data_IF_977634637170
#
_entry.id   IF_977634637170
#
_cell.length_a   1.000
_cell.length_b   1.000
_cell.length_c   1.000
_cell.angle_alpha   90.00
_cell.angle_beta   90.00
_cell.angle_gamma   90.00
#
_symmetry.space_group_name_H-M   'P 1'
#
loop_
_entity.id
_entity.type
_entity.pdbx_description
1 polymer ?
#
# COMPACT_ATOMS: atom_id res chain seq x y z
N UNK A 1 39.70 6.44 1.13
CA UNK A 1 38.99 6.86 0.18
C UNK A 1 37.32 7.19 0.97
N UNK A 2 36.80 7.77 1.74
CA UNK A 2 35.48 7.83 2.08
C UNK A 2 34.72 7.80 1.26
N UNK A 3 33.99 6.70 0.47
CA UNK A 3 32.79 6.91 -0.22
C UNK A 3 31.74 7.46 0.31
N UNK A 4 31.53 8.79 -0.16
CA UNK A 4 30.46 9.53 0.02
C UNK A 4 29.22 8.94 -0.93
N UNK A 5 28.60 8.59 0.54
CA UNK A 5 26.78 7.77 0.24
C UNK A 5 26.43 8.98 -1.23
N UNK A 6 25.96 7.87 -2.49
CA UNK A 6 25.43 8.63 -3.35
C UNK A 6 23.92 9.67 -2.39
N UNK A 7 24.10 11.00 -3.43
CA UNK A 7 22.81 11.74 -2.69
C UNK A 7 21.60 10.93 -2.53
N UNK A 8 20.53 11.25 -1.37
CA UNK A 8 19.63 10.81 -1.19
C UNK A 8 18.75 11.01 -3.12
N UNK A 9 18.92 12.26 -3.67
CA UNK A 9 17.88 12.48 -4.99
C UNK A 9 18.28 11.62 -6.15
N UNK A 10 19.85 11.67 -6.17
CA UNK A 10 19.96 10.32 -7.58
C UNK A 10 19.45 9.05 -6.70
N UNK A 11 19.52 8.31 -5.73
CA UNK A 11 18.81 7.35 -5.31
C UNK A 11 17.30 6.91 -5.69
N UNK A 12 16.97 7.74 -5.10
CA UNK A 12 15.46 7.85 -5.40
C UNK A 12 14.64 8.08 -6.96
N UNK A 13 15.90 8.56 -7.55
CA UNK A 13 15.84 8.66 -8.93
C UNK A 13 15.81 7.67 -9.72
N UNK A 14 16.98 6.98 -9.42
CA UNK A 14 17.33 5.57 -10.03
C UNK A 14 16.08 4.79 -9.76
N UNK A 15 15.30 4.47 -8.75
CA UNK A 15 14.59 3.63 -7.96
C UNK A 15 13.29 4.18 -8.66
N UNK A 16 12.67 5.37 -8.91
CA UNK A 16 11.90 5.30 -9.77
C UNK A 16 11.88 5.16 -11.03
N UNK A 17 13.29 5.21 -12.19
CA UNK A 17 13.56 4.73 -13.05
C UNK A 17 12.99 3.09 -13.57
N UNK A 18 13.46 2.24 -12.16
CA UNK A 18 13.13 0.91 -12.30
C UNK A 18 11.67 0.57 -12.32
N UNK A 19 10.82 0.78 -11.46
CA UNK A 19 10.00 0.78 -11.36
C UNK A 19 9.23 1.30 -12.68
N UNK A 20 9.38 2.56 -13.14
CA UNK A 20 8.53 2.73 -14.66
C UNK A 20 9.45 1.65 -15.74
N UNK A 21 10.30 1.25 -15.78
CA UNK A 21 10.46 0.50 -16.56
C UNK A 21 9.61 -1.23 -16.45
N UNK A 22 9.07 -1.33 -15.22
CA UNK A 22 8.19 -2.79 -14.63
C UNK A 22 6.80 -2.33 -15.13
N UNK A 23 6.43 -0.65 -15.72
CA UNK A 23 5.41 -0.32 -15.96
C UNK A 23 4.66 -0.04 -14.64
N UNK A 24 5.11 0.63 -13.44
CA UNK A 24 4.62 1.28 -12.67
C UNK A 24 4.50 2.61 -12.43
N UNK A 25 3.64 3.17 -12.12
CA UNK A 25 3.48 4.57 -12.29
C UNK A 25 3.68 5.27 -10.38
N UNK A 26 4.25 6.17 -10.31
CA UNK A 26 4.15 6.48 -8.83
C UNK A 26 2.78 7.45 -8.68
N UNK A 27 2.00 7.27 -7.54
CA UNK A 27 1.14 8.00 -7.19
C UNK A 27 1.86 8.83 -5.73
N UNK A 28 1.52 10.11 -5.72
CA UNK A 28 1.56 10.79 -4.21
C UNK A 28 0.57 11.23 -3.69
N UNK A 29 -0.07 10.84 -2.84
CA UNK A 29 -1.26 11.13 -1.92
C UNK A 29 -1.03 12.15 -0.78
N UNK A 30 -1.44 12.94 0.17
CA UNK A 30 -1.52 12.60 1.04
C UNK A 30 -2.86 12.60 2.03
N UNK A 31 -1.99 11.34 2.74
CA UNK A 31 -2.93 10.19 3.75
C UNK A 31 -3.23 11.28 5.25
N UNK A 32 -4.37 10.87 6.17
CA UNK A 32 -4.25 11.78 7.32
C UNK A 32 -3.49 10.96 8.24
N UNK A 33 -2.79 11.55 9.32
CA UNK A 33 -1.86 10.96 10.45
C UNK A 33 -2.59 9.76 10.79
N UNK A 34 -1.80 8.16 10.48
CA UNK A 34 -2.21 7.09 10.72
C UNK A 34 -1.69 6.48 11.71
N UNK A 35 -1.05 7.42 12.86
CA UNK A 35 -0.60 7.11 14.13
C UNK A 35 -1.84 7.99 15.15
N UNK A 36 -2.71 8.98 14.46
CA UNK A 36 -3.60 10.20 15.67
C UNK A 36 -4.73 8.67 15.95
N UNK A 37 -5.27 8.87 16.95
CA UNK A 37 -6.42 7.91 17.77
C UNK A 37 -7.30 7.97 16.96
N UNK A 38 -7.72 8.97 16.43
CA UNK A 38 -8.57 9.63 15.18
C UNK A 38 -9.37 8.60 14.69
N UNK A 39 -7.83 8.59 13.80
CA UNK A 39 -7.35 7.52 12.34
C UNK A 39 -7.87 5.89 12.80
N UNK A 40 -7.53 5.69 13.83
CA UNK A 40 -7.66 4.22 14.29
C UNK A 40 -8.78 3.85 14.40
N UNK A 41 -9.68 5.24 15.42
CA UNK A 41 -10.68 4.65 15.45
C UNK A 41 -12.19 4.81 14.35
N UNK A 42 -11.40 5.28 13.08
CA UNK A 42 -12.24 5.69 12.30
C UNK A 42 -11.85 4.41 11.36
N UNK A 43 -10.73 4.21 10.99
CA UNK A 43 -10.43 3.34 10.15
C UNK A 43 -10.85 1.88 10.90
N UNK A 44 -10.97 1.78 12.30
CA UNK A 44 -12.17 0.57 13.10
C UNK A 44 -13.54 0.62 12.59
N UNK A 45 -14.48 2.01 12.41
CA UNK A 45 -15.51 1.93 12.16
C UNK A 45 -15.57 1.82 10.66
N UNK A 46 -14.97 2.22 9.86
CA UNK A 46 -15.32 1.34 8.61
C UNK A 46 -14.96 0.25 8.65
N UNK A 47 -14.05 0.12 8.50
CA UNK A 47 -13.78 -1.75 8.78
C UNK A 47 -14.77 -2.81 8.90
N UNK A 48 -15.79 -2.23 10.33
CA UNK A 48 -16.89 -3.21 10.53
C UNK A 48 -17.89 -2.67 9.78
N UNK A 49 -18.11 -1.63 9.16
CA UNK A 49 -18.83 -1.11 8.56
C UNK A 49 -19.07 -2.11 6.64
N UNK A 50 -17.58 -2.19 6.34
CA UNK A 50 -17.61 -3.16 4.64
C UNK A 50 -17.62 -4.53 5.53
N UNK A 51 -17.20 -5.15 6.50
CA UNK A 51 -17.43 -6.32 7.02
C UNK A 51 -18.81 -6.79 7.25
N UNK A 52 -19.80 -5.41 7.50
CA UNK A 52 -21.18 -6.15 7.62
C UNK A 52 -21.82 -5.87 6.08
N UNK A 53 -21.26 -5.24 5.01
CA UNK A 53 -21.58 -4.83 4.00
C UNK A 53 -22.65 -6.02 3.92
N UNK A 54 -23.30 -6.15 2.60
CA UNK A 54 -24.38 -7.24 2.26
C UNK A 54 -23.12 -7.89 1.13
N UNK A 55 -22.12 -7.51 0.63
CA UNK A 55 -21.36 -7.36 -0.52
C UNK A 55 -19.77 -8.19 0.28
N UNK A 56 -19.85 -7.84 1.80
CA UNK A 56 -18.68 -8.55 1.94
C UNK A 56 -18.23 -9.81 2.15
N UNK A 57 -19.31 -11.09 1.65
CA UNK A 57 -18.93 -12.60 0.88
C UNK A 57 -18.44 -12.19 0.32
N UNK A 58 -19.04 -11.45 -1.05
CA UNK A 58 -18.63 -11.74 -2.45
C UNK A 58 -17.14 -11.11 -2.72
N UNK A 59 -16.75 -10.22 -2.17
CA UNK A 59 -15.70 -9.51 -1.81
C UNK A 59 -14.35 -10.63 -1.18
N UNK A 60 -14.83 -10.96 -0.04
CA UNK A 60 -14.02 -12.02 0.22
C UNK A 60 -13.87 -13.26 -0.32
N UNK A 61 -14.62 -13.39 -1.17
CA UNK A 61 -14.66 -14.51 -2.18
C UNK A 61 -13.86 -14.17 -3.53
N UNK A 62 -13.77 -13.19 -3.80
CA UNK A 62 -12.78 -12.46 -4.82
C UNK A 62 -11.59 -12.18 -4.27
N UNK A 63 -11.23 -11.77 -2.91
CA UNK A 63 -9.74 -11.84 -2.45
C UNK A 63 -9.18 -13.20 -2.45
N UNK A 64 -10.10 -14.44 -1.66
CA UNK A 64 -9.44 -15.78 -2.23
C UNK A 64 -9.10 -15.99 -3.09
N UNK A 65 -9.97 -16.23 -4.03
CA UNK A 65 -9.66 -16.14 -5.64
C UNK A 65 -8.62 -15.60 -6.24
N UNK A 66 -7.98 -14.38 -6.25
CA UNK A 66 -7.16 -13.91 -6.42
C UNK A 66 -5.80 -13.84 -5.52
N UNK A 67 -5.43 -14.05 -4.30
CA UNK A 67 -4.86 -14.46 -3.48
C UNK A 67 -3.94 -15.59 -3.42
N UNK A 68 -2.93 -15.29 -4.29
CA UNK A 68 -1.72 -16.51 -4.50
C UNK A 68 -0.97 -17.15 -2.72
N UNK A 69 -1.82 -18.10 -2.09
CA UNK A 69 -1.75 -18.38 -1.05
C UNK A 69 -1.01 -19.59 -1.42
N UNK A 70 0.79 -18.92 -1.71
CA UNK A 70 1.55 -20.25 -2.27
C UNK A 70 1.18 -21.36 -1.63
N UNK A 71 0.86 -22.53 -2.17
CA UNK A 71 1.24 -23.82 -2.01
C UNK A 71 2.09 -24.65 -0.95
N UNK A 72 1.71 -24.94 0.11
CA UNK A 72 3.15 -25.53 1.19
C UNK A 72 3.34 -27.45 0.43
#
# INVERSE_FOLDING_TARGET
MPSHPKPSRIKVGEHRARLRAQGLRPIQIWVPDVRAASFKAEARRQALAVAHSPDAGDDQAFIDAISDRGDE
#
